data_IF_670554066364
#
_entry.id   IF_670554066364
#
_cell.length_a   1.000
_cell.length_b   1.000
_cell.length_c   1.000
_cell.angle_alpha   90.00
_cell.angle_beta   90.00
_cell.angle_gamma   90.00
#
_symmetry.space_group_name_H-M   'P 1'
#
loop_
_entity.id
_entity.type
_entity.pdbx_description
1 polymer ?
#
# COMPACT_ATOMS: atom_id res chain seq x y z
N UNK A 1 -6.82 3.67 10.64
CA UNK A 1 -6.67 4.10 9.27
C UNK A 1 -6.48 2.84 8.29
N UNK A 2 -4.49 2.67 8.59
CA UNK A 2 -3.67 1.94 7.85
C UNK A 2 -4.34 0.55 8.09
N UNK A 3 -4.66 0.19 9.35
CA UNK A 3 -4.90 -1.30 9.50
C UNK A 3 -6.21 -1.44 8.61
N UNK A 4 -7.05 -0.52 8.05
CA UNK A 4 -8.53 -1.34 6.98
C UNK A 4 -7.66 -0.81 5.72
N UNK A 5 -6.45 -0.55 5.23
CA UNK A 5 -5.80 -0.23 4.08
C UNK A 5 -6.45 -1.40 2.81
N UNK A 6 -6.37 -3.07 3.39
CA UNK A 6 -6.47 -4.21 2.55
C UNK A 6 -8.32 -4.01 2.41
N UNK A 7 -8.72 -3.63 3.39
CA UNK A 7 -10.22 -3.68 2.85
C UNK A 7 -10.48 -2.50 1.90
N UNK A 8 -10.10 -1.34 1.92
CA UNK A 8 -10.19 -0.09 1.05
C UNK A 8 -9.75 -0.37 -0.26
N UNK A 9 -9.09 -1.24 -0.44
CA UNK A 9 -8.24 -1.70 -1.47
C UNK A 9 -9.27 -2.77 -2.52
N UNK A 10 -10.13 -3.69 -1.88
CA UNK A 10 -11.48 -4.41 -2.17
C UNK A 10 -12.41 -3.30 -2.84
N UNK A 11 -12.58 -2.27 -1.85
CA UNK A 11 -13.68 -1.45 -2.09
C UNK A 11 -13.22 -0.31 -3.19
N UNK A 12 -12.55 -0.20 -3.69
CA UNK A 12 -11.38 0.50 -4.61
C UNK A 12 -11.86 -0.13 -6.21
N UNK A 13 -11.11 -1.68 -5.91
CA UNK A 13 -11.62 -2.39 -6.99
C UNK A 13 -12.51 -2.76 -7.34
N UNK A 14 -13.87 -2.62 -5.97
CA UNK A 14 -15.12 -2.64 -6.30
C UNK A 14 -15.92 -1.46 -7.36
N UNK A 15 -15.35 -0.21 -7.28
CA UNK A 15 -15.62 1.01 -7.98
C UNK A 15 -14.82 1.32 -9.07
N UNK A 16 -13.17 1.12 -9.22
CA UNK A 16 -12.63 0.78 -10.21
C UNK A 16 -13.05 0.31 -11.23
N UNK A 17 -12.54 0.73 -12.96
CA UNK A 17 -12.76 0.10 -14.16
C UNK A 17 -11.08 -0.20 -14.95
N UNK A 18 -11.21 -0.78 -15.62
CA UNK A 18 -9.99 -0.87 -16.37
C UNK A 18 -9.13 -0.09 -16.69
N UNK A 19 -8.00 0.66 -16.47
CA UNK A 19 -7.26 2.00 -16.49
C UNK A 19 -7.12 2.56 -15.21
N UNK A 20 -8.19 2.14 -14.46
CA UNK A 20 -8.06 3.03 -12.70
C UNK A 20 -7.26 2.92 -12.06
N UNK A 21 -6.32 4.18 -12.08
CA UNK A 21 -5.36 4.45 -11.09
C UNK A 21 -5.27 4.17 -9.69
N UNK A 22 -4.91 3.61 -8.53
CA UNK A 22 -4.74 3.03 -7.34
C UNK A 22 -3.50 3.70 -6.54
N UNK A 23 -3.71 4.49 -5.34
CA UNK A 23 -2.39 4.74 -4.78
C UNK A 23 -2.89 5.10 -3.49
N UNK A 24 -1.62 4.28 -2.81
CA UNK A 24 -1.64 4.38 -1.13
C UNK A 24 -0.78 4.52 -0.72
N UNK A 25 -0.40 6.45 0.19
CA UNK A 25 0.71 7.27 0.64
C UNK A 25 1.09 5.89 1.83
N UNK A 26 2.57 6.66 2.41
CA UNK A 26 2.81 6.32 3.74
C UNK A 26 3.44 4.63 3.79
N UNK A 27 3.44 3.44 2.58
CA UNK A 27 4.02 2.45 2.83
C UNK A 27 5.06 1.85 3.38
N UNK A 28 6.02 3.06 3.64
CA UNK A 28 7.64 2.47 3.80
C UNK A 28 7.99 3.26 5.22
N UNK A 29 7.32 4.00 5.72
CA UNK A 29 7.44 4.50 7.61
C UNK A 29 8.73 4.64 8.21
N UNK A 30 9.29 5.36 7.54
CA UNK A 30 11.19 5.32 7.58
C UNK A 30 11.70 3.85 7.72
N UNK A 31 11.32 3.20 6.75
CA UNK A 31 12.19 1.75 6.85
C UNK A 31 11.62 0.36 7.35
N UNK A 32 10.44 1.14 8.42
CA UNK A 32 9.79 0.18 9.83
C UNK A 32 9.38 -1.01 9.41
N UNK A 33 8.61 -0.97 7.68
CA UNK A 33 7.86 -1.82 7.16
C UNK A 33 8.50 -3.19 7.31
N UNK A 34 9.93 -2.79 6.63
CA UNK A 34 10.67 -4.45 7.14
C UNK A 34 10.81 -4.81 8.27
N UNK A 35 10.55 -4.05 9.50
CA UNK A 35 11.20 -4.80 10.66
C UNK A 35 10.20 -5.72 11.91
N UNK A 36 10.47 -6.84 10.96
CA UNK A 36 9.46 -8.36 11.48
C UNK A 36 9.41 -7.94 13.19
N UNK A 37 9.91 -7.26 13.85
CA UNK A 37 10.18 -7.39 15.20
C UNK A 37 8.80 -6.11 15.85
N UNK A 38 8.62 -5.08 14.91
CA UNK A 38 7.50 -4.70 15.16
C UNK A 38 6.25 -4.51 15.04
N UNK A 39 5.44 -4.54 16.08
CA UNK A 39 3.99 -4.89 16.43
C UNK A 39 3.09 -3.47 16.17
N UNK A 40 3.38 -2.38 16.01
CA UNK A 40 2.94 -1.34 15.36
C UNK A 40 1.50 -1.63 14.55
N UNK A 41 0.12 -2.09 15.09
CA UNK A 41 -1.04 -2.12 14.21
C UNK A 41 -0.48 -1.64 12.79
N UNK A 42 -0.11 -0.02 12.67
CA UNK A 42 -0.07 1.09 11.24
C UNK A 42 0.75 -0.04 10.57
N UNK A 43 1.86 -0.38 11.17
CA UNK A 43 2.85 -1.40 10.36
C UNK A 43 2.08 -2.45 9.62
N UNK A 44 1.78 -3.31 10.62
CA UNK A 44 0.96 -4.74 9.91
C UNK A 44 -0.11 -4.92 9.38
N UNK A 45 -0.68 -3.19 9.38
CA UNK A 45 -2.60 -2.65 8.43
C UNK A 45 -1.28 -2.97 6.88
N UNK A 46 -0.17 -2.38 6.87
CA UNK A 46 0.36 -1.69 5.82
C UNK A 46 0.99 -3.25 5.04
N UNK A 47 1.76 -4.05 5.84
CA UNK A 47 1.89 -5.36 5.36
C UNK A 47 1.14 -5.35 4.95
N UNK A 48 -0.40 -6.18 5.68
CA UNK A 48 -1.48 -6.42 5.09
C UNK A 48 -2.11 -6.45 3.59
N UNK A 49 -2.04 -4.62 3.23
CA UNK A 49 -2.28 -4.22 2.42
C UNK A 49 -1.31 -4.68 0.99
N UNK A 50 0.21 -4.67 1.32
CA UNK A 50 1.24 -4.64 0.21
C UNK A 50 1.32 -6.36 -0.28
N UNK A 51 0.73 -7.34 0.86
CA UNK A 51 0.42 -8.42 0.61
C UNK A 51 -0.94 -8.54 -0.11
N UNK A 52 -1.44 -7.96 0.25
CA UNK A 52 -3.17 -8.25 -0.71
C UNK A 52 -3.38 -7.33 -2.04
N UNK A 53 -1.93 -6.59 -2.36
CA UNK A 53 -1.77 -5.78 -3.67
C UNK A 53 -1.00 -6.73 -4.05
N UNK A 54 0.24 -7.60 -3.94
CA UNK A 54 0.99 -8.43 -4.51
C UNK A 54 0.19 -9.56 -5.20
N UNK A 55 -0.92 -10.22 -4.83
CA UNK A 55 -1.60 -11.41 -4.89
C UNK A 55 -3.22 -10.76 -5.76
N UNK A 56 -3.14 -9.52 -6.36
CA UNK A 56 -4.60 -9.52 -6.69
C UNK A 56 -4.06 -9.53 -8.07
N UNK A 57 -4.66 -10.14 -8.64
CA UNK A 57 -4.09 -10.73 -10.17
C UNK A 57 -4.88 -9.26 -11.37
N UNK A 58 -5.76 -8.70 -10.66
CA UNK A 58 -6.05 -7.33 -11.67
C UNK A 58 -5.28 -6.60 -11.52
N UNK A 59 -4.42 -6.60 -11.13
CA UNK A 59 -3.47 -5.33 -10.72
C UNK A 59 -2.22 -5.40 -11.34
N UNK A 60 -2.09 -4.38 -11.48
CA UNK A 60 -0.03 -4.35 -12.08
C UNK A 60 0.31 -3.34 -10.93
N UNK A 61 1.07 -3.55 -10.35
CA UNK A 61 1.52 -2.90 -9.09
C UNK A 61 2.76 -2.64 -8.71
N UNK A 62 3.14 -1.23 -8.19
CA UNK A 62 4.87 -1.51 -7.63
C UNK A 62 4.73 0.00 -6.30
N UNK A 63 6.16 -0.04 -5.65
CA UNK A 63 5.92 1.16 -4.70
C UNK A 63 7.37 1.84 -5.29
N UNK A 64 7.01 2.62 -4.71
CA UNK A 64 8.08 3.98 -4.57
C UNK A 64 8.63 4.67 -3.58
N UNK A 65 9.35 4.60 -3.11
CA UNK A 65 10.05 5.49 -1.94
C UNK A 65 10.43 6.66 -2.24
N UNK A 66 10.33 7.70 -1.02
CA UNK A 66 10.49 8.92 -1.24
C UNK A 66 11.16 9.84 0.24
N UNK A 67 11.78 10.74 -0.19
CA UNK A 67 12.98 11.71 0.84
C UNK A 67 12.22 12.85 0.45
N UNK A 68 12.01 13.57 1.62
CA UNK A 68 12.42 15.04 1.27
C UNK A 68 12.08 15.69 2.81
N UNK A 69 11.52 17.20 2.50
CA UNK A 69 10.92 17.83 4.10
C UNK A 69 9.88 17.44 4.76
N UNK A 70 9.16 16.22 4.33
CA UNK A 70 8.59 15.00 5.24
C UNK A 70 9.15 14.05 5.59
N UNK A 71 10.54 14.13 5.65
CA UNK A 71 11.22 12.93 5.65
C UNK A 71 11.12 11.64 5.39
N UNK A 72 11.62 9.99 5.61
CA UNK A 72 11.67 8.89 4.68
C UNK A 72 10.66 8.01 4.34
N UNK A 73 9.43 8.11 3.21
CA UNK A 73 8.55 7.27 3.26
C UNK A 73 8.35 6.88 2.07
N UNK A 74 6.92 6.74 1.80
CA UNK A 74 6.89 6.07 0.40
C UNK A 74 5.31 5.74 -0.30
N UNK A 75 5.11 5.80 -1.56
CA UNK A 75 3.73 4.96 -1.90
C UNK A 75 3.85 4.06 -2.66
N UNK A 76 2.21 3.30 -2.62
CA UNK A 76 2.41 2.14 -3.17
C UNK A 76 1.57 2.84 -4.65
N UNK A 77 1.91 2.15 -5.98
CA UNK A 77 0.42 1.97 -7.45
C UNK A 77 0.88 1.39 -7.43
N UNK A 78 -0.47 1.45 -8.30
CA UNK A 78 -1.46 0.08 -9.12
C UNK A 78 -2.36 0.84 -10.25
N UNK A 79 -2.07 0.18 -11.51
CA UNK A 79 -3.57 0.21 -12.39
C UNK A 79 -3.81 -1.01 -12.39
N UNK A 80 -5.20 -0.70 -12.81
CA UNK A 80 -6.16 -1.74 -12.61
C UNK A 80 -6.24 -2.77 -14.27
N UNK A 81 -6.05 -3.98 -14.68
CA UNK A 81 -5.88 -4.20 -15.81
C UNK A 81 -7.20 -4.39 -16.64
#
# INVERSE_FOLDING_TARGET
>A
DKENNAAYLDWALRLARSGTVIVCDNVVRAGRIADDSASDPALQGTRKFLDRLAVEPRLTATAVQTVGDKGWDGFAIAIVD
#
